data_IF_657338697696
#
_entry.id   IF_657338697696
#
_cell.length_a   1.000
_cell.length_b   1.000
_cell.length_c   1.000
_cell.angle_alpha   90.00
_cell.angle_beta   90.00
_cell.angle_gamma   90.00
#
_symmetry.space_group_name_H-M   'P 1'
#
loop_
_entity.id
_entity.type
_entity.pdbx_description
1 polymer ?
#
# COMPACT_ATOMS: atom_id res chain seq x y z
N UNK A 1 39.95 -15.34 -7.19
CA UNK A 1 38.99 -14.83 -6.30
C UNK A 1 38.10 -15.03 -7.87
N UNK A 2 36.99 -16.05 -7.33
CA UNK A 2 35.63 -15.47 -8.43
C UNK A 2 34.61 -14.41 -7.61
N UNK A 3 34.69 -13.58 -8.43
CA UNK A 3 33.70 -12.59 -8.56
C UNK A 3 32.31 -12.93 -8.47
N UNK A 4 31.24 -12.53 -7.91
CA UNK A 4 30.00 -13.10 -7.29
C UNK A 4 29.25 -12.73 -8.23
N UNK A 5 28.73 -12.50 -9.63
CA UNK A 5 27.80 -11.62 -10.42
C UNK A 5 26.69 -11.04 -9.86
N UNK A 6 26.45 -10.29 -9.52
CA UNK A 6 24.79 -9.70 -8.75
C UNK A 6 24.16 -8.69 -9.77
N UNK A 7 22.72 -8.68 -10.11
CA UNK A 7 22.35 -8.14 -10.66
C UNK A 7 21.18 -7.34 -9.71
N UNK A 8 21.51 -5.92 -9.63
CA UNK A 8 20.80 -5.00 -9.03
C UNK A 8 19.07 -4.29 -10.38
N UNK A 9 17.94 -4.69 -9.78
CA UNK A 9 17.20 -4.24 -10.76
C UNK A 9 16.23 -3.15 -9.77
N UNK A 10 16.12 -1.66 -10.47
CA UNK A 10 15.22 -0.97 -9.88
C UNK A 10 13.62 -0.91 -11.02
N UNK A 11 13.00 -0.77 -10.02
CA UNK A 11 11.16 -1.00 -10.10
C UNK A 11 10.94 0.48 -9.54
N UNK A 12 9.96 1.14 -10.75
CA UNK A 12 9.36 2.19 -10.56
C UNK A 12 8.15 2.42 -11.26
N UNK A 13 6.70 2.51 -10.01
CA UNK A 13 5.37 2.26 -10.73
C UNK A 13 4.92 0.56 -10.87
N UNK A 14 4.18 0.57 -11.93
CA UNK A 14 3.45 -1.04 -12.47
C UNK A 14 3.02 -0.51 -13.76
N UNK A 15 2.59 -1.23 -15.05
CA UNK A 15 2.39 -1.21 -16.35
C UNK A 15 1.58 -2.75 -15.92
N UNK A 16 0.16 -2.95 -16.94
CA UNK A 16 -0.56 -4.06 -17.00
C UNK A 16 -0.62 -4.96 -16.27
N UNK A 17 -0.65 -4.62 -14.92
CA UNK A 17 -0.42 -5.46 -13.49
C UNK A 17 -2.15 -5.97 -13.12
N UNK A 18 -2.82 -5.14 -13.29
CA UNK A 18 -4.32 -4.82 -12.45
C UNK A 18 -5.16 -6.00 -12.61
N UNK A 19 -5.25 -6.84 -13.99
CA UNK A 19 -6.21 -8.06 -13.92
C UNK A 19 -5.32 -9.04 -12.78
N UNK A 20 -4.15 -9.51 -12.88
CA UNK A 20 -3.65 -10.35 -11.89
C UNK A 20 -3.85 -9.80 -10.46
N UNK A 21 -3.17 -8.48 -10.16
CA UNK A 21 -3.83 -8.30 -8.82
C UNK A 21 -4.74 -8.34 -8.21
N UNK A 22 -6.10 -8.07 -9.09
CA UNK A 22 -7.06 -8.70 -8.20
C UNK A 22 -7.30 -10.18 -8.69
N UNK A 23 -6.84 -11.05 -9.16
CA UNK A 23 -6.68 -12.54 -9.22
C UNK A 23 -6.39 -13.12 -8.15
N UNK A 24 -5.18 -12.62 -7.36
CA UNK A 24 -4.63 -12.81 -6.46
C UNK A 24 -5.45 -12.42 -5.03
N UNK A 25 -6.12 -11.16 -5.30
CA UNK A 25 -7.21 -10.50 -4.60
C UNK A 25 -8.57 -11.57 -4.45
N UNK A 26 -8.63 -12.45 -5.10
CA UNK A 26 -10.24 -13.15 -5.01
C UNK A 26 -9.30 -14.43 -4.53
N UNK A 27 -8.34 -14.94 -4.50
CA UNK A 27 -7.77 -16.01 -3.99
C UNK A 27 -7.65 -15.55 -2.25
N UNK A 28 -7.66 -14.73 -1.65
CA UNK A 28 -7.17 -13.88 -0.31
C UNK A 28 -6.16 -13.35 -0.38
N UNK A 29 -5.14 -13.22 -1.18
CA UNK A 29 -4.16 -12.27 -1.07
C UNK A 29 -4.53 -10.73 -0.72
N UNK A 30 -3.36 -9.95 -0.19
CA UNK A 30 -3.49 -8.94 0.27
C UNK A 30 -5.34 -8.60 0.64
N UNK A 31 -5.19 -9.28 1.89
CA UNK A 31 -6.75 -9.23 2.60
C UNK A 31 -6.67 -7.49 3.16
N UNK A 32 -7.66 -7.31 3.10
CA UNK A 32 -8.21 -5.46 3.21
C UNK A 32 -8.21 -5.65 4.68
N UNK A 33 -8.07 -6.76 5.76
CA UNK A 33 -8.55 -6.87 7.20
C UNK A 33 -7.41 -6.47 7.70
N UNK A 34 -6.12 -7.36 7.28
CA UNK A 34 -4.54 -6.82 7.54
C UNK A 34 -3.87 -5.71 6.86
N UNK A 35 -4.37 -4.84 6.01
CA UNK A 35 -3.99 -3.75 5.32
C UNK A 35 -4.36 -2.78 5.61
N UNK A 36 -5.80 -2.41 6.20
CA UNK A 36 -6.43 -1.34 6.24
C UNK A 36 -6.31 -0.70 7.67
N UNK A 37 -5.82 0.35 8.44
CA UNK A 37 -5.52 0.49 9.83
C UNK A 37 -6.19 1.71 10.38
N UNK A 38 -7.02 2.49 9.51
CA UNK A 38 -7.90 3.40 9.54
C UNK A 38 -8.59 3.81 8.40
N UNK A 39 -9.94 4.00 8.93
CA UNK A 39 -10.81 4.41 8.10
C UNK A 39 -11.58 6.16 8.33
N UNK A 40 -11.29 7.04 8.01
CA UNK A 40 -11.61 8.56 7.60
C UNK A 40 -12.68 8.92 7.06
N UNK A 41 -13.26 10.51 7.07
CA UNK A 41 -13.81 11.16 6.35
C UNK A 41 -12.95 12.23 5.58
N UNK A 42 -13.04 12.78 4.18
CA UNK A 42 -12.49 13.35 3.47
C UNK A 42 -12.46 14.63 4.75
N UNK A 43 -13.55 15.40 5.24
CA UNK A 43 -13.30 16.25 6.03
C UNK A 43 -12.05 16.27 7.12
N UNK A 44 -11.45 14.97 7.62
CA UNK A 44 -10.45 14.50 8.33
C UNK A 44 -9.11 14.57 7.62
N UNK A 45 -9.09 14.41 5.97
CA UNK A 45 -7.91 14.14 5.32
C UNK A 45 -6.55 14.56 5.79
N UNK A 46 -6.75 15.80 6.02
CA UNK A 46 -5.38 16.68 6.61
C UNK A 46 -4.93 16.03 8.12
N UNK A 47 -5.58 16.43 9.01
CA UNK A 47 -5.43 15.78 10.36
C UNK A 47 -5.36 14.66 10.61
N UNK A 48 -6.02 13.44 10.22
CA UNK A 48 -6.13 12.46 10.44
C UNK A 48 -6.14 10.84 9.45
N UNK A 49 -5.40 11.70 8.28
CA UNK A 49 -4.98 11.19 7.25
C UNK A 49 -3.25 11.33 7.20
N UNK A 50 -3.01 12.71 6.58
CA UNK A 50 -1.81 12.92 6.22
C UNK A 50 -0.75 12.88 7.50
N UNK A 51 -1.18 13.53 8.42
CA UNK A 51 -0.81 14.08 9.56
C UNK A 51 -0.19 12.66 10.48
N UNK A 52 -1.05 11.75 10.25
CA UNK A 52 -1.22 10.41 11.25
C UNK A 52 -0.46 9.63 10.48
N UNK A 53 0.17 9.60 9.47
CA UNK A 53 0.40 8.96 8.77
C UNK A 53 2.09 9.40 8.75
N UNK A 54 2.62 10.53 9.04
CA UNK A 54 4.07 11.04 9.31
C UNK A 54 4.34 10.85 10.90
N UNK A 55 3.42 11.21 11.49
CA UNK A 55 3.51 10.58 13.27
C UNK A 55 3.18 9.44 13.47
N UNK A 56 2.56 8.39 12.92
CA UNK A 56 2.17 7.18 13.34
C UNK A 56 2.93 5.82 12.14
N UNK A 57 4.41 5.68 12.86
CA UNK A 57 4.50 4.75 11.80
C UNK A 57 4.07 2.98 12.44
N UNK A 58 3.08 2.96 12.78
CA UNK A 58 2.27 1.76 12.71
C UNK A 58 0.80 1.81 11.86
N UNK A 59 0.98 2.97 11.43
CA UNK A 59 -0.35 2.84 10.32
C UNK A 59 0.23 2.82 8.56
N UNK A 60 -0.45 1.40 8.60
CA UNK A 60 -0.16 0.54 6.70
C UNK A 60 -1.04 1.18 6.10
N UNK A 61 -2.42 1.24 5.82
CA UNK A 61 -3.17 2.10 5.20
C UNK A 61 -4.40 2.96 5.35
N UNK A 62 -4.66 4.04 5.53
CA UNK A 62 -5.61 4.89 5.39
C UNK A 62 -6.72 5.08 4.42
N UNK A 63 -7.69 4.55 4.60
CA UNK A 63 -8.91 4.62 3.35
C UNK A 63 -9.54 6.02 4.04
N UNK A 64 -10.20 6.79 2.51
CA UNK A 64 -11.02 8.08 2.79
C UNK A 64 -12.26 7.73 2.17
N UNK A 65 -13.08 7.49 3.04
CA UNK A 65 -14.45 8.15 2.77
C UNK A 65 -14.52 9.45 2.08
N UNK A 66 -15.43 9.66 0.84
CA UNK A 66 -15.71 11.05 0.11
C UNK A 66 -17.37 11.07 0.92
N UNK A 67 -18.18 10.27 1.15
CA UNK A 67 -19.55 10.66 1.92
C UNK A 67 -18.89 10.49 3.32
#
# INVERSE_FOLDING_TARGET
MVIQERTIKGVIAYRDVFPKTLELMKQGYFSKDLLVTKRIKLEDIVNEGFDSLVKEKSQVKILVSPK
#
